data_IF_338010264404
#
_entry.id   IF_338010264404
#
_cell.length_a   1.000
_cell.length_b   1.000
_cell.length_c   1.000
_cell.angle_alpha   90.00
_cell.angle_beta   90.00
_cell.angle_gamma   90.00
#
_symmetry.space_group_name_H-M   'P 1'
#
loop_
_entity.id
_entity.type
_entity.pdbx_description
1 polymer ?
#
# COMPACT_ATOMS: atom_id res chain seq x y z
N UNK A 1 22.44 -1.22 24.05
CA UNK A 1 22.36 -2.57 24.68
C UNK A 1 22.59 -3.61 23.91
N UNK A 2 22.74 -4.54 23.85
CA UNK A 2 23.48 -5.50 23.59
C UNK A 2 22.30 -6.30 22.83
N UNK A 3 22.83 -6.33 21.09
CA UNK A 3 21.38 -6.89 20.28
C UNK A 3 20.73 -8.68 20.88
N UNK A 4 19.57 -8.37 20.42
CA UNK A 4 19.14 -9.03 20.89
C UNK A 4 18.93 -10.37 19.84
N UNK A 5 19.78 -11.52 20.07
CA UNK A 5 19.84 -13.02 19.03
C UNK A 5 18.60 -14.35 19.68
N UNK A 6 18.11 -14.48 18.56
CA UNK A 6 17.17 -15.66 19.31
C UNK A 6 17.16 -16.39 17.76
N UNK A 7 17.92 -17.58 18.58
CA UNK A 7 18.10 -19.46 17.65
C UNK A 7 16.86 -20.17 17.98
N UNK A 8 16.55 -20.57 16.93
CA UNK A 8 15.55 -21.45 16.79
C UNK A 8 15.89 -22.76 16.07
N UNK A 9 15.78 -23.71 16.91
CA UNK A 9 16.16 -25.60 16.17
C UNK A 9 15.18 -25.82 15.67
N UNK A 10 15.08 -26.21 14.25
CA UNK A 10 14.14 -26.78 13.75
C UNK A 10 14.64 -28.32 13.64
N UNK A 11 13.85 -29.41 13.39
CA UNK A 11 14.10 -30.78 12.97
C UNK A 11 14.53 -30.70 11.20
N UNK A 12 15.65 -31.68 10.89
CA UNK A 12 16.18 -31.90 9.64
C UNK A 12 14.68 -32.12 8.33
N UNK A 13 14.02 -32.72 8.90
CA UNK A 13 12.63 -33.14 8.20
C UNK A 13 11.65 -31.52 7.33
N UNK A 14 12.27 -30.65 8.35
CA UNK A 14 11.61 -29.82 8.17
C UNK A 14 11.99 -28.34 7.00
N UNK A 15 11.26 -27.83 6.41
CA UNK A 15 11.57 -26.66 5.37
C UNK A 15 11.59 -25.26 6.01
N UNK A 16 13.05 -24.87 6.34
CA UNK A 16 13.20 -23.33 6.90
C UNK A 16 12.23 -22.15 6.33
N UNK A 17 11.77 -22.75 5.15
CA UNK A 17 10.73 -21.42 4.62
C UNK A 17 9.45 -21.60 4.92
N UNK A 18 8.97 -22.61 5.18
CA UNK A 18 7.55 -22.85 5.82
C UNK A 18 7.78 -22.58 7.51
N UNK A 19 9.12 -22.81 8.27
CA UNK A 19 8.76 -22.56 9.37
C UNK A 19 8.75 -20.94 9.31
N UNK A 20 9.75 -19.94 8.97
CA UNK A 20 9.07 -18.64 9.00
C UNK A 20 8.37 -18.20 8.67
N UNK A 21 7.70 -19.06 7.33
CA UNK A 21 6.48 -18.16 6.90
C UNK A 21 5.39 -18.86 8.22
N UNK A 22 5.28 -19.96 8.86
CA UNK A 22 4.78 -20.37 10.12
C UNK A 22 5.20 -18.95 11.36
N UNK A 23 6.13 -18.94 11.83
CA UNK A 23 6.46 -17.73 12.62
C UNK A 23 5.45 -16.72 11.95
N UNK A 24 5.33 -15.72 11.02
CA UNK A 24 4.81 -14.82 10.88
C UNK A 24 3.14 -14.85 11.02
N UNK A 25 2.83 -16.36 10.54
CA UNK A 25 1.34 -16.72 10.50
C UNK A 25 0.82 -16.92 11.98
N UNK A 26 1.30 -17.22 12.78
CA UNK A 26 1.19 -17.55 13.89
C UNK A 26 1.65 -17.42 15.17
N UNK A 27 2.84 -16.30 15.05
CA UNK A 27 2.95 -16.10 16.30
C UNK A 27 3.27 -14.05 15.66
N UNK A 28 3.81 -13.83 17.17
CA UNK A 28 3.80 -12.05 17.19
C UNK A 28 5.03 -11.48 16.57
N UNK A 29 5.78 -12.26 15.31
CA UNK A 29 6.73 -11.97 14.86
C UNK A 29 6.49 -10.66 13.72
N UNK A 30 5.88 -10.57 13.63
CA UNK A 30 4.77 -9.29 12.87
C UNK A 30 3.78 -8.69 13.40
N UNK A 31 3.94 -7.56 13.37
CA UNK A 31 2.93 -6.40 13.87
C UNK A 31 2.65 -5.48 12.82
N UNK A 32 1.57 -5.16 12.75
CA UNK A 32 0.57 -4.23 11.47
C UNK A 32 0.51 -2.97 12.42
N UNK A 33 1.29 -2.22 12.23
CA UNK A 33 1.09 -0.62 12.76
C UNK A 33 0.29 0.23 11.37
N UNK A 34 -0.96 0.83 12.25
CA UNK A 34 -1.67 1.32 10.94
C UNK A 34 -1.39 2.70 11.67
N UNK A 35 -0.65 3.96 11.67
CA UNK A 35 -0.39 5.01 11.61
C UNK A 35 -1.53 6.24 11.42
N UNK A 36 -2.53 7.06 12.28
CA UNK A 36 -2.93 7.86 12.36
C UNK A 36 -2.30 9.23 12.54
N UNK A 37 -1.91 10.11 11.69
CA UNK A 37 -1.00 11.03 11.75
C UNK A 37 -2.07 12.29 11.85
N UNK A 38 -1.93 12.91 12.59
CA UNK A 38 -2.63 14.66 13.06
C UNK A 38 -1.74 15.51 13.50
N UNK A 39 -1.82 16.52 12.54
CA UNK A 39 -1.06 17.60 12.55
C UNK A 39 -1.78 18.94 12.80
N UNK A 40 -0.91 19.81 13.51
CA UNK A 40 -2.07 21.38 13.62
C UNK A 40 -1.67 22.27 12.49
N UNK A 41 -2.68 22.38 11.55
CA UNK A 41 -2.54 23.42 10.65
C UNK A 41 -3.59 24.75 10.66
N UNK A 42 -3.16 26.11 10.99
CA UNK A 42 -3.34 26.96 11.01
C UNK A 42 -4.38 27.25 11.95
N UNK A 43 -3.73 26.81 12.88
CA UNK A 43 -4.95 26.52 14.46
C UNK A 43 -5.53 24.98 14.75
N UNK A 44 -5.51 24.67 13.44
CA UNK A 44 -6.68 23.12 13.50
C UNK A 44 -6.06 22.20 13.39
N UNK A 45 -6.80 21.12 14.13
CA UNK A 45 -6.03 19.51 14.02
C UNK A 45 -6.51 19.23 12.22
N UNK A 46 -5.51 18.70 11.35
CA UNK A 46 -5.44 17.75 10.42
C UNK A 46 -5.41 16.64 10.28
N UNK A 47 -5.68 15.80 9.67
CA UNK A 47 -5.51 14.77 9.78
C UNK A 47 -5.05 14.38 7.74
N UNK A 48 -3.67 13.81 8.06
CA UNK A 48 -2.72 13.93 6.83
C UNK A 48 -2.21 12.57 6.71
N UNK A 49 -1.69 12.24 5.53
CA UNK A 49 -0.92 10.76 5.32
C UNK A 49 0.47 11.41 5.34
N UNK A 50 1.16 10.61 5.71
CA UNK A 50 2.70 11.02 6.04
C UNK A 50 3.66 11.35 4.66
N UNK A 51 3.12 11.15 3.59
CA UNK A 51 3.51 11.87 2.15
C UNK A 51 3.30 13.50 2.31
N UNK A 52 2.16 13.40 2.28
CA UNK A 52 1.17 14.90 2.81
C UNK A 52 1.98 16.02 3.59
N UNK A 53 2.27 14.95 5.24
CA UNK A 53 3.15 16.11 5.96
C UNK A 53 4.65 16.36 5.77
N UNK A 54 4.89 15.49 5.55
CA UNK A 54 6.62 15.83 4.54
C UNK A 54 6.49 16.77 3.46
N UNK A 55 5.16 16.83 2.41
CA UNK A 55 5.24 17.94 1.53
C UNK A 55 5.60 19.24 2.11
N UNK A 56 4.20 18.83 2.86
CA UNK A 56 3.83 20.69 4.13
C UNK A 56 5.02 21.54 4.48
N UNK A 57 5.91 20.19 5.11
CA UNK A 57 7.01 20.60 6.05
C UNK A 57 7.75 20.81 5.02
N UNK A 58 8.70 20.38 4.07
CA UNK A 58 9.28 20.58 3.34
C UNK A 58 8.57 22.61 2.30
N UNK A 59 7.51 22.49 1.92
CA UNK A 59 7.62 23.63 1.73
C UNK A 59 7.49 24.98 2.61
N UNK A 60 6.89 24.62 3.77
CA UNK A 60 7.06 25.76 5.01
C UNK A 60 8.32 26.29 5.11
N UNK A 61 9.42 25.07 5.04
CA UNK A 61 11.12 25.37 5.63
C UNK A 61 11.51 26.28 3.83
N UNK A 62 10.81 25.79 2.71
CA UNK A 62 11.56 27.03 1.66
C UNK A 62 10.45 28.05 1.40
N UNK A 63 9.79 28.35 2.65
CA UNK A 63 8.70 29.82 2.54
C UNK A 63 9.79 30.03 4.23
N UNK A 64 10.30 29.88 4.80
CA UNK A 64 11.19 29.95 6.25
C UNK A 64 12.31 30.66 5.53
N UNK A 65 12.83 29.92 5.12
CA UNK A 65 14.32 30.30 3.77
C UNK A 65 14.11 31.31 3.65
N UNK A 66 13.10 31.72 2.56
CA UNK A 66 12.78 32.81 2.04
C UNK A 66 12.70 33.83 2.57
N UNK A 67 12.08 33.94 4.09
CA UNK A 67 11.73 35.03 4.84
C UNK A 67 13.16 35.32 5.70
N UNK A 68 13.92 34.61 5.57
CA UNK A 68 15.04 34.65 6.30
C UNK A 68 16.43 35.01 5.63
N UNK A 69 16.41 35.08 3.95
CA UNK A 69 17.41 35.89 3.32
C UNK A 69 16.84 37.15 3.06
N UNK A 70 15.39 37.51 2.80
CA UNK A 70 14.46 38.29 3.01
C UNK A 70 14.84 39.67 4.22
N UNK A 71 15.33 39.14 5.36
CA UNK A 71 14.80 39.23 6.41
C UNK A 71 16.82 40.18 6.69
N UNK A 72 17.57 38.73 5.67
CA UNK A 72 19.13 39.73 6.11
C UNK A 72 19.22 40.38 4.99
N UNK A 73 18.85 40.57 3.67
CA UNK A 73 18.52 41.70 2.58
C UNK A 73 18.49 43.08 3.41
N UNK A 74 17.55 42.78 4.06
CA UNK A 74 16.86 44.24 4.76
C UNK A 74 18.06 44.96 5.69
N UNK A 75 18.44 43.96 6.44
CA UNK A 75 19.69 43.93 7.47
C UNK A 75 20.43 44.41 6.58
N UNK A 76 21.61 43.51 5.65
CA UNK A 76 22.35 43.84 4.79
C UNK A 76 22.14 45.09 4.22
N UNK A 77 20.76 46.12 3.79
CA UNK A 77 20.77 47.17 2.84
C UNK A 77 20.97 48.19 3.78
N UNK A 78 19.97 48.26 5.22
CA UNK A 78 20.03 49.01 6.40
C UNK A 78 21.54 48.97 7.09
N UNK A 79 22.76 48.34 7.04
CA UNK A 79 24.24 48.79 7.38
C UNK A 79 24.89 49.21 6.57
N UNK A 80 24.22 49.03 4.80
CA UNK A 80 24.89 49.41 4.05
C UNK A 80 24.87 51.31 3.89
N UNK A 81 23.37 51.56 4.23
CA UNK A 81 22.83 52.82 4.08
C UNK A 81 23.31 53.54 5.69
N UNK A 82 23.56 53.18 6.64
CA UNK A 82 23.90 53.82 7.68
C UNK A 82 25.54 53.65 7.56
N UNK A 83 26.18 52.96 7.19
CA UNK A 83 27.63 53.45 6.65
C UNK A 83 27.93 54.41 5.99
N UNK A 84 27.15 54.19 4.66
CA UNK A 84 27.32 55.09 3.40
C UNK A 84 26.73 56.90 3.77
N UNK A 85 25.83 56.85 4.82
CA UNK A 85 25.11 57.92 5.69
C UNK A 85 26.77 58.78 6.55
N UNK A 86 27.31 57.50 7.55
CA UNK A 86 28.27 57.83 8.20
C UNK A 86 29.03 58.23 7.68
N UNK A 87 29.87 57.68 6.54
CA UNK A 87 30.68 57.81 5.33
C UNK A 87 30.83 59.38 5.12
N UNK A 88 29.24 59.51 4.28
CA UNK A 88 28.76 61.35 3.64
C UNK A 88 28.81 62.32 4.85
N UNK A 89 28.64 62.00 5.73
CA UNK A 89 28.31 63.03 7.10
C UNK A 89 29.51 63.64 7.41
N UNK A 90 30.85 62.72 7.54
CA UNK A 90 31.71 62.61 8.12
C UNK A 90 32.92 63.44 7.12
N UNK A 91 32.62 62.75 6.10
CA UNK A 91 33.85 63.29 4.55
C UNK A 91 33.01 64.85 4.12
N UNK A 92 32.13 64.93 3.55
CA UNK A 92 31.45 66.18 3.64
C UNK A 92 31.70 67.26 4.44
N UNK A 93 31.96 67.38 5.62
CA UNK A 93 31.81 67.94 6.71
C UNK A 93 30.63 68.30 7.12
N UNK A 94 29.38 67.53 7.38
CA UNK A 94 28.32 67.53 7.52
C UNK A 94 28.03 68.27 8.70
N UNK A 95 28.60 67.68 9.58
CA UNK A 95 28.72 67.63 11.01
C UNK A 95 28.97 69.40 11.50
N UNK A 96 30.08 69.96 10.78
CA UNK A 96 30.37 71.19 10.83
C UNK A 96 28.68 72.39 10.55
N UNK A 97 28.13 71.93 10.13
CA UNK A 97 27.02 72.79 10.48
C UNK A 97 26.25 72.81 11.47
N UNK A 98 26.50 71.99 12.24
CA UNK A 98 25.79 71.64 13.59
C UNK A 98 25.82 72.81 14.84
N UNK A 99 27.56 73.30 14.82
CA UNK A 99 28.28 73.99 15.28
C UNK A 99 27.65 75.53 15.01
N UNK A 100 26.95 75.86 14.28
CA UNK A 100 26.25 77.08 14.53
C UNK A 100 24.32 77.27 14.94
N UNK A 101 24.23 76.00 15.37
CA UNK A 101 22.95 75.36 15.40
C UNK A 101 22.80 75.59 17.16
N UNK A 102 21.75 76.64 17.34
CA UNK A 102 21.24 76.60 19.20
C UNK A 102 20.08 75.53 19.79
N UNK A 103 18.95 75.14 19.10
CA UNK A 103 18.43 74.14 19.08
C UNK A 103 18.11 72.82 18.54
N UNK A 104 17.43 71.59 19.24
CA UNK A 104 17.91 70.14 18.60
C UNK A 104 17.25 70.33 17.13
N UNK A 105 16.30 71.00 16.75
CA UNK A 105 15.35 71.38 15.42
C UNK A 105 16.66 71.84 14.95
N UNK A 106 17.07 73.15 14.86
CA UNK A 106 17.76 73.30 14.03
C UNK A 106 19.05 72.36 13.46
N UNK A 107 19.41 71.78 14.76
CA UNK A 107 20.66 71.15 14.35
C UNK A 107 19.87 69.56 13.53
N UNK A 108 18.68 69.26 13.46
CA UNK A 108 18.00 68.10 12.58
C UNK A 108 18.02 68.48 11.42
N UNK A 109 17.61 70.14 11.26
CA UNK A 109 17.12 70.48 9.91
C UNK A 109 18.53 70.52 8.78
N UNK A 110 19.81 70.90 9.86
CA UNK A 110 21.22 71.34 9.62
C UNK A 110 21.30 69.95 9.01
N UNK A 111 21.76 68.87 9.37
CA UNK A 111 21.47 67.47 9.06
C UNK A 111 21.24 67.09 7.83
N UNK A 112 19.39 67.41 7.85
CA UNK A 112 18.62 67.20 6.77
C UNK A 112 19.06 68.11 5.48
N UNK A 113 19.37 69.62 5.28
CA UNK A 113 19.44 70.02 4.39
C UNK A 113 21.07 69.83 3.94
N UNK A 114 22.02 69.26 4.73
CA UNK A 114 23.21 68.66 4.60
C UNK A 114 23.43 67.55 3.82
N UNK A 115 22.86 66.69 3.99
CA UNK A 115 22.77 65.43 3.54
C UNK A 115 22.11 65.08 2.17
N UNK A 116 21.23 66.15 2.20
CA UNK A 116 19.90 66.21 0.33
C UNK A 116 20.53 66.26 -0.86
N UNK A 117 21.94 66.50 -0.47
CA UNK A 117 22.15 66.66 -1.98
C UNK A 117 23.10 65.39 -2.72
N UNK A 118 23.03 64.31 -1.31
CA UNK A 118 23.75 63.03 -1.42
C UNK A 118 22.76 61.65 -1.44
N UNK A 119 21.65 61.77 -1.15
CA UNK A 119 20.27 61.00 -1.11
C UNK A 119 20.34 60.50 -2.32
N UNK A 120 20.98 60.67 -3.41
CA UNK A 120 20.66 59.94 -5.04
C UNK A 120 21.47 58.80 -4.86
N UNK A 121 22.72 58.32 -3.60
CA UNK A 121 23.67 57.68 -3.54
C UNK A 121 23.47 57.07 -2.64
N UNK A 122 22.20 56.42 -1.98
CA UNK A 122 22.04 56.10 -0.90
C UNK A 122 20.51 54.87 -1.57
N UNK A 123 20.21 54.15 -0.61
CA UNK A 123 19.64 52.94 -0.55
C UNK A 123 17.92 53.26 -0.69
N UNK A 124 18.31 54.31 0.57
CA UNK A 124 16.53 54.91 0.56
C UNK A 124 16.60 56.74 0.86
N UNK A 125 15.55 56.69 1.14
CA UNK A 125 15.62 58.31 1.46
C UNK A 125 16.30 58.51 3.16
N UNK A 126 16.59 59.77 3.75
CA UNK A 126 17.12 59.93 4.98
C UNK A 126 15.68 59.97 5.92
N UNK A 127 15.45 59.10 7.23
CA UNK A 127 14.80 59.10 8.22
C UNK A 127 14.97 59.95 9.02
N UNK A 128 14.52 60.71 10.17
CA UNK A 128 14.85 61.53 11.06
C UNK A 128 15.04 60.55 12.55
N UNK A 129 15.02 59.30 12.07
CA UNK A 129 15.72 58.46 13.44
C UNK A 129 17.40 58.81 12.80
N UNK A 130 17.64 58.78 11.29
CA UNK A 130 19.22 58.43 11.01
C UNK A 130 19.90 59.76 10.86
N UNK A 131 18.66 60.70 11.45
CA UNK A 131 19.46 62.36 11.60
C UNK A 131 19.79 61.82 12.83
N UNK A 132 18.88 61.87 13.78
CA UNK A 132 19.53 61.09 15.58
C UNK A 132 20.32 60.11 15.46
N UNK A 133 20.73 59.71 14.73
CA UNK A 133 21.78 58.54 15.26
C UNK A 133 22.98 59.31 14.66
N UNK A 134 22.72 60.14 13.21
CA UNK A 134 23.69 60.74 13.13
C UNK A 134 24.91 61.74 14.12
N UNK A 135 23.46 62.35 14.66
CA UNK A 135 24.55 63.48 15.91
C UNK A 135 24.47 63.17 17.16
N UNK A 136 24.54 61.37 17.18
CA UNK A 136 25.12 61.12 18.48
C UNK A 136 26.14 60.36 17.98
N UNK A 137 27.11 60.73 16.88
CA UNK A 137 28.57 60.24 16.39
C UNK A 137 29.29 61.15 17.33
N UNK A 138 30.29 60.42 18.24
CA UNK A 138 31.33 61.20 19.48
C UNK A 138 32.30 61.78 18.21
N UNK A 139 32.80 62.60 18.83
CA UNK A 139 33.53 63.50 18.12
C UNK A 139 35.18 62.22 17.61
N UNK A 140 35.47 61.97 18.82
CA UNK A 140 36.61 60.52 18.57
C UNK A 140 36.68 59.85 17.32
N UNK A 141 34.70 59.32 17.21
CA UNK A 141 34.65 58.56 15.65
C UNK A 141 35.05 59.13 14.54
N UNK A 142 34.65 60.86 14.65
CA UNK A 142 34.95 61.40 13.60
C UNK A 142 36.46 62.13 13.07
N UNK A 143 37.01 62.40 14.23
CA UNK A 143 38.39 62.13 14.42
C UNK A 143 39.69 61.08 13.78
N UNK A 144 39.05 60.44 13.97
CA UNK A 144 39.88 58.38 13.74
C UNK A 144 39.01 58.11 12.26
N UNK A 145 38.19 58.77 12.15
CA UNK A 145 37.72 58.07 10.73
C UNK A 145 38.68 57.65 9.28
N UNK A 146 38.52 56.45 9.66
CA UNK A 146 39.76 55.92 8.36
C UNK A 146 38.20 55.71 6.97
N UNK A 147 38.26 56.48 5.97
CA UNK A 147 37.91 56.21 4.46
C UNK A 147 37.86 54.88 4.48
N UNK A 148 39.37 54.56 4.09
CA UNK A 148 39.59 53.52 3.01
C UNK A 148 38.82 52.12 3.87
N UNK A 149 38.95 51.92 5.33
CA UNK A 149 38.28 50.96 5.80
C UNK A 149 37.02 50.68 6.03
N UNK A 150 36.35 51.77 5.41
CA UNK A 150 34.60 51.97 5.42
C UNK A 150 34.68 51.72 3.64
N UNK A 151 35.02 51.71 3.00
CA UNK A 151 34.79 51.62 2.01
C UNK A 151 35.17 50.55 1.35
N UNK A 152 36.18 49.59 2.17
CA UNK A 152 36.35 47.78 2.44
C UNK A 152 34.82 47.44 2.50
N UNK A 153 34.37 47.81 3.78
CA UNK A 153 32.98 47.44 4.43
C UNK A 153 31.94 47.73 3.48
N UNK A 154 32.01 48.35 2.51
CA UNK A 154 30.94 49.04 1.58
C UNK A 154 30.92 47.49 0.62
N UNK A 155 31.88 47.71 0.09
CA UNK A 155 32.28 46.96 -0.82
C UNK A 155 31.69 44.88 -0.02
N UNK A 156 32.57 44.82 0.65
CA UNK A 156 32.33 43.69 1.40
C UNK A 156 30.56 42.99 1.12
N UNK A 157 29.72 44.14 1.94
CA UNK A 157 28.20 44.43 2.22
C UNK A 157 27.71 44.09 0.94
N UNK A 158 28.22 45.00 -0.25
CA UNK A 158 27.35 44.74 -1.56
C UNK A 158 27.16 44.05 -2.24
N UNK A 159 28.92 43.07 -1.79
CA UNK A 159 29.03 41.47 -2.75
C UNK A 159 28.03 40.46 -1.67
N UNK A 160 28.15 40.71 -0.52
CA UNK A 160 27.31 40.16 0.66
C UNK A 160 25.29 40.32 0.07
N UNK A 161 25.14 41.27 -0.09
CA UNK A 161 23.46 41.93 -0.92
C UNK A 161 23.75 40.85 -2.12
N UNK A 162 25.28 41.05 -2.97
CA UNK A 162 24.58 40.43 -4.40
C UNK A 162 24.20 38.62 -4.39
N UNK A 163 24.93 38.67 -3.39
CA UNK A 163 25.26 36.78 -2.82
C UNK A 163 23.76 36.47 -2.36
N UNK A 164 23.39 37.41 -1.15
CA UNK A 164 21.63 37.30 -0.59
C UNK A 164 20.61 37.14 -2.29
N UNK A 165 20.99 38.18 -2.49
CA UNK A 165 19.66 38.52 -4.03
C UNK A 165 19.74 37.13 -4.82
N UNK A 166 21.41 36.69 -4.81
CA UNK A 166 21.04 35.06 -5.89
C UNK A 166 20.98 33.78 -5.54
N UNK A 167 21.19 34.21 -4.46
CA UNK A 167 20.14 32.85 -3.69
C UNK A 167 18.76 33.28 -3.38
N UNK A 168 18.08 34.28 -3.31
CA UNK A 168 16.86 34.53 -3.26
C UNK A 168 16.36 34.41 -5.01
N UNK A 169 17.20 34.57 -5.68
CA UNK A 169 16.37 34.35 -6.82
C UNK A 169 16.47 33.24 -7.58
N UNK A 170 17.62 32.10 -6.77
CA UNK A 170 17.51 30.79 -7.06
C UNK A 170 17.28 29.94 -5.75
N UNK A 171 16.01 30.11 -5.21
CA UNK A 171 15.73 29.98 -3.88
C UNK A 171 15.11 28.13 -3.72
N UNK A 172 15.17 27.42 -4.90
CA UNK A 172 14.99 25.79 -4.71
C UNK A 172 16.47 25.55 -4.71
N UNK A 173 17.73 26.35 -5.19
CA UNK A 173 18.70 25.34 -5.23
C UNK A 173 19.38 25.72 -3.90
N UNK A 174 19.16 26.78 -3.33
CA UNK A 174 19.51 27.36 -2.09
C UNK A 174 18.72 26.29 -1.17
N UNK A 175 17.58 25.87 -1.29
CA UNK A 175 16.77 24.81 -0.11
C UNK A 175 17.40 23.56 -0.27
N UNK A 176 17.85 23.14 -1.45
CA UNK A 176 18.33 21.78 -1.87
C UNK A 176 19.59 21.66 -1.00
N UNK A 177 20.31 22.64 -1.21
CA UNK A 177 21.98 22.69 -0.35
C UNK A 177 21.62 22.97 0.93
N UNK A 178 20.96 23.84 1.65
CA UNK A 178 20.12 23.39 3.03
C UNK A 178 19.83 22.07 3.52
N UNK A 179 18.91 21.21 2.63
CA UNK A 179 18.80 19.81 3.26
C UNK A 179 19.74 18.88 3.04
N UNK A 180 20.73 19.27 2.26
CA UNK A 180 22.30 18.23 1.90
C UNK A 180 22.94 18.78 2.89
N UNK A 181 23.22 20.07 3.71
CA UNK A 181 24.04 20.37 4.51
C UNK A 181 23.27 19.38 6.23
N UNK A 182 21.83 19.55 6.02
CA UNK A 182 21.24 18.50 7.35
C UNK A 182 21.77 17.20 7.28
N UNK A 183 21.17 16.91 5.71
CA UNK A 183 21.69 15.23 5.75
C UNK A 183 23.36 15.09 5.94
N UNK A 184 23.98 16.00 5.62
CA UNK A 184 25.18 15.51 5.77
C UNK A 184 25.85 15.99 7.14
N UNK A 185 25.19 16.60 7.98
CA UNK A 185 25.48 16.97 9.61
C UNK A 185 24.67 16.32 10.23
N UNK A 186 23.27 15.09 10.51
CA UNK A 186 22.73 14.49 11.16
C UNK A 186 22.46 13.42 10.49
N UNK A 187 22.77 13.01 8.82
CA UNK A 187 21.76 11.57 8.14
C UNK A 187 22.81 10.70 8.74
N UNK A 188 24.13 10.99 9.27
CA UNK A 188 25.20 9.24 9.73
C UNK A 188 24.61 8.88 10.98
N UNK A 189 24.40 7.11 10.79
CA UNK A 189 23.43 6.47 11.85
C UNK A 189 22.40 6.37 11.78
N UNK A 190 21.50 7.80 10.06
CA UNK A 190 19.87 7.42 10.43
C UNK A 190 19.43 6.89 8.46
N UNK A 191 20.50 6.04 8.10
CA UNK A 191 20.03 5.17 6.95
C UNK A 191 18.34 4.49 7.05
N UNK A 192 17.72 4.61 6.37
CA UNK A 192 16.33 4.02 5.98
C UNK A 192 17.14 2.51 6.09
N UNK A 193 16.40 1.99 7.34
CA UNK A 193 16.36 0.44 7.81
C UNK A 193 15.21 -0.08 6.95
N UNK A 194 14.36 0.50 6.23
CA UNK A 194 12.99 0.24 5.85
C UNK A 194 12.78 -0.45 4.29
N UNK A 195 12.39 -1.70 4.38
CA UNK A 195 12.52 -2.21 2.74
C UNK A 195 10.87 -1.82 2.30
N UNK A 196 10.92 -1.30 1.37
CA UNK A 196 9.33 -1.44 0.70
C UNK A 196 9.45 -2.36 0.01
N UNK A 197 8.12 -3.47 0.36
CA UNK A 197 8.46 -4.84 0.10
C UNK A 197 6.73 -4.76 -0.42
N UNK A 198 6.15 -5.50 -1.74
CA UNK A 198 4.82 -5.91 -1.66
C UNK A 198 5.11 -6.73 -0.48
N UNK A 199 4.01 -6.86 0.74
CA UNK A 199 3.74 -8.18 1.85
C UNK A 199 2.66 -9.11 0.73
N UNK A 200 3.03 -10.03 0.32
CA UNK A 200 2.06 -10.94 0.22
C UNK A 200 1.52 -11.88 1.17
N UNK A 201 0.12 -11.44 2.04
CA UNK A 201 -0.32 -11.71 3.06
C UNK A 201 -0.37 -13.26 3.10
N UNK A 202 1.02 -13.75 3.65
CA UNK A 202 0.92 -14.84 4.47
C UNK A 202 -1.02 -15.31 5.09
N UNK A 203 -1.32 -15.94 4.43
CA UNK A 203 -2.86 -16.43 4.72
C UNK A 203 -2.19 -17.92 5.47
N UNK A 204 -2.63 -17.75 6.93
CA UNK A 204 -1.61 -18.74 7.77
C UNK A 204 -2.36 -19.91 7.71
N UNK A 205 -4.01 -20.61 6.59
CA UNK A 205 -3.93 -21.76 6.19
C UNK A 205 -2.80 -21.79 5.07
N UNK A 206 -2.58 -21.58 4.13
CA UNK A 206 -1.32 -21.48 3.21
C UNK A 206 -0.15 -22.54 3.93
N UNK A 207 0.42 -22.01 4.83
CA UNK A 207 1.15 -22.36 5.38
C UNK A 207 1.13 -23.50 6.75
N UNK A 208 -0.27 -23.68 7.04
CA UNK A 208 -0.44 -25.14 7.97
C UNK A 208 -0.12 -25.99 7.49
N UNK A 209 1.01 -26.68 8.10
CA UNK A 209 1.18 -28.02 7.50
C UNK A 209 -0.08 -29.03 7.72
N UNK A 210 -0.10 -30.28 6.85
CA UNK A 210 -1.27 -31.10 6.99
C UNK A 210 -0.63 -32.23 8.01
N UNK A 211 -0.92 -32.06 9.52
CA UNK A 211 -1.13 -33.13 10.22
C UNK A 211 -2.22 -33.45 10.88
N UNK A 212 -3.19 -33.71 9.81
CA UNK A 212 -4.39 -34.88 10.13
C UNK A 212 -5.09 -34.81 8.96
N UNK A 213 -5.76 -35.89 9.22
CA UNK A 213 -6.29 -36.97 8.41
C UNK A 213 -8.34 -36.45 8.26
N UNK A 214 -8.75 -35.99 7.19
CA UNK A 214 -9.78 -35.99 6.84
C UNK A 214 -10.91 -37.00 6.28
N UNK A 215 -12.14 -37.27 7.37
CA UNK A 215 -12.64 -38.11 7.11
C UNK A 215 -14.02 -38.44 6.90
N UNK A 216 -14.58 -38.96 6.37
CA UNK A 216 -15.90 -38.90 5.85
C UNK A 216 -17.08 -40.50 6.11
N UNK A 217 -18.21 -40.40 6.78
CA UNK A 217 -19.16 -41.45 7.30
C UNK A 217 -20.38 -40.56 6.14
N UNK A 218 -20.08 -41.50 4.67
CA UNK A 218 -21.17 -40.77 4.23
C UNK A 218 -22.84 -41.13 4.58
N UNK A 219 -23.08 -42.91 4.98
CA UNK A 219 -24.28 -43.00 5.25
C UNK A 219 -24.52 -42.33 6.15
N UNK A 220 -24.10 -41.86 7.05
CA UNK A 220 -24.54 -41.30 8.42
C UNK A 220 -24.33 -39.62 8.34
N UNK A 221 -23.21 -39.47 7.68
CA UNK A 221 -23.46 -37.99 7.69
C UNK A 221 -22.83 -37.40 8.87
N UNK A 222 -21.22 -37.61 9.16
CA UNK A 222 -20.39 -37.31 9.86
C UNK A 222 -19.19 -37.00 9.08
N UNK A 223 -18.85 -35.97 9.51
CA UNK A 223 -17.12 -35.68 8.83
C UNK A 223 -16.42 -34.86 10.14
N UNK A 224 -15.23 -34.94 9.21
CA UNK A 224 -14.43 -35.05 10.95
C UNK A 224 -13.00 -35.45 10.73
N UNK A 225 -11.99 -35.30 12.24
CA UNK A 225 -10.47 -35.66 11.62
C UNK A 225 -9.86 -36.87 12.86
N UNK A 226 -11.03 -36.80 13.64
CA UNK A 226 -10.80 -38.08 14.55
C UNK A 226 -12.31 -39.66 14.49
N UNK A 227 -12.57 -39.58 12.82
CA UNK A 227 -13.57 -40.64 12.57
C UNK A 227 -12.77 -41.74 12.31
N UNK A 228 -11.76 -42.67 13.00
CA UNK A 228 -11.04 -43.81 12.68
C UNK A 228 -12.18 -44.56 12.28
N UNK A 229 -11.56 -45.56 10.83
CA UNK A 229 -12.25 -46.73 10.33
C UNK A 229 -12.98 -46.01 9.60
N UNK A 230 -13.81 -44.45 9.27
CA UNK A 230 -14.38 -44.26 8.38
C UNK A 230 -13.58 -44.02 6.66
N UNK A 231 -14.09 -43.31 6.25
CA UNK A 231 -13.70 -43.41 4.37
C UNK A 231 -12.50 -42.09 4.70
N UNK A 232 -11.44 -42.41 4.11
CA UNK A 232 -10.32 -41.36 4.36
C UNK A 232 -11.06 -40.69 3.12
N UNK A 233 -11.04 -39.00 2.86
CA UNK A 233 -10.63 -37.83 2.20
C UNK A 233 -9.67 -37.83 1.79
N UNK A 234 -8.92 -36.80 2.04
CA UNK A 234 -7.46 -36.30 2.01
C UNK A 234 -6.79 -35.77 3.51
N UNK A 235 -5.33 -35.58 3.47
CA UNK A 235 -4.57 -35.24 4.40
C UNK A 235 -5.44 -33.36 4.69
N UNK A 236 -5.24 -32.90 6.23
CA UNK A 236 -5.85 -31.36 6.25
C UNK A 236 -5.13 -30.93 7.79
N UNK A 237 -5.23 -29.71 7.86
CA UNK A 237 -4.36 -29.31 8.48
C UNK A 237 -5.91 -28.67 9.82
N UNK A 238 -6.07 -28.94 11.21
CA UNK A 238 -7.02 -28.71 12.38
C UNK A 238 -7.63 -26.87 11.50
N UNK A 239 -6.72 -26.29 10.95
CA UNK A 239 -6.88 -24.71 10.31
C UNK A 239 -7.85 -25.09 9.65
N UNK A 240 -7.99 -25.80 8.64
CA UNK A 240 -8.48 -25.71 7.59
C UNK A 240 -9.97 -25.61 7.46
N UNK A 241 -10.60 -25.24 6.26
CA UNK A 241 -11.73 -25.45 5.96
C UNK A 241 -12.37 -26.43 5.32
N UNK A 242 -13.44 -26.92 5.35
CA UNK A 242 -14.14 -28.02 4.90
C UNK A 242 -15.49 -27.61 4.12
N UNK A 243 -15.04 -28.09 2.78
CA UNK A 243 -16.38 -27.80 1.76
C UNK A 243 -17.23 -29.34 1.75
N UNK A 244 -18.71 -29.39 2.22
CA UNK A 244 -19.62 -30.65 1.86
C UNK A 244 -20.68 -29.91 1.09
N UNK A 245 -20.63 -30.71 0.23
CA UNK A 245 -21.70 -30.77 -0.61
C UNK A 245 -22.61 -32.17 -0.76
N UNK A 246 -24.09 -31.83 -0.64
CA UNK A 246 -25.01 -32.83 -0.53
C UNK A 246 -25.88 -33.49 -1.56
N UNK A 247 -26.58 -34.32 -1.80
CA UNK A 247 -27.22 -34.92 -2.93
C UNK A 247 -28.53 -33.72 -3.44
N UNK A 248 -29.05 -33.30 -2.08
CA UNK A 248 -30.05 -32.27 -2.08
C UNK A 248 -29.76 -31.28 -2.68
N UNK A 249 -28.47 -30.77 -3.24
CA UNK A 249 -28.13 -29.30 -3.79
C UNK A 249 -27.41 -28.54 -2.74
N UNK A 250 -27.75 -28.88 -0.94
CA UNK A 250 -27.12 -27.80 -0.58
C UNK A 250 -25.47 -28.12 -0.16
N UNK A 251 -25.24 -27.01 -0.22
CA UNK A 251 -23.57 -27.16 0.51
C UNK A 251 -23.32 -26.47 1.60
N UNK A 252 -21.99 -26.48 2.60
CA UNK A 252 -21.89 -25.60 3.29
C UNK A 252 -20.65 -25.70 3.60
N UNK A 253 -19.23 -24.92 3.76
CA UNK A 253 -18.18 -24.81 4.29
C UNK A 253 -17.61 -24.30 6.34
N UNK A 254 -17.43 -25.34 6.58
CA UNK A 254 -17.37 -25.37 7.70
C UNK A 254 -15.95 -25.35 8.43
N UNK A 255 -15.57 -24.92 9.66
CA UNK A 255 -13.82 -25.24 10.30
C UNK A 255 -13.91 -27.04 10.53
N UNK A 256 -12.64 -27.05 10.25
CA UNK A 256 -13.08 -28.93 10.19
C UNK A 256 -12.75 -28.89 11.74
N UNK A 257 -13.52 -30.01 12.50
CA UNK A 257 -13.43 -30.20 13.35
C UNK A 257 -13.40 -32.08 13.79
N UNK A 258 -13.30 -32.19 15.36
CA UNK A 258 -12.81 -33.76 15.56
C UNK A 258 -14.00 -34.91 14.82
N UNK A 259 -15.38 -34.36 15.29
CA UNK A 259 -16.68 -35.30 14.42
C UNK A 259 -17.56 -34.04 14.52
N UNK A 260 -17.85 -33.93 13.12
CA UNK A 260 -19.41 -33.16 13.05
C UNK A 260 -20.29 -33.90 12.11
N UNK A 261 -21.95 -33.52 12.67
CA UNK A 261 -22.89 -33.85 11.77
C UNK A 261 -22.93 -33.08 10.52
N UNK A 262 -23.02 -33.17 9.60
CA UNK A 262 -23.18 -32.12 8.35
C UNK A 262 -24.32 -32.75 7.36
N UNK A 263 -24.95 -33.60 7.78
CA UNK A 263 -26.31 -34.23 6.98
C UNK A 263 -26.16 -35.47 6.18
N UNK A 264 -26.79 -36.11 6.16
CA UNK A 264 -26.88 -37.61 5.33
C UNK A 264 -26.82 -37.09 3.43
N UNK A 265 -26.55 -37.94 2.70
CA UNK A 265 -26.50 -38.14 1.26
C UNK A 265 -25.35 -37.24 1.11
N UNK A 266 -24.31 -36.95 1.70
CA UNK A 266 -23.14 -36.42 1.26
C UNK A 266 -22.73 -36.99 -0.22
N UNK A 267 -22.33 -36.06 -0.91
CA UNK A 267 -21.78 -36.27 -2.20
C UNK A 267 -20.35 -36.10 -2.27
N UNK A 268 -19.93 -34.85 -2.03
CA UNK A 268 -18.25 -34.46 -1.63
C UNK A 268 -17.73 -34.21 -0.66
N UNK A 269 -17.17 -34.32 -0.09
CA UNK A 269 -15.95 -33.00 0.72
C UNK A 269 -14.82 -33.42 0.33
N UNK A 270 -13.98 -31.61 0.84
CA UNK A 270 -12.78 -31.60 0.33
C UNK A 270 -12.39 -30.56 1.32
N UNK A 271 -11.22 -30.22 1.55
CA UNK A 271 -10.37 -29.02 1.99
C UNK A 271 -10.58 -27.90 1.22
N UNK A 272 -11.45 -26.92 1.63
CA UNK A 272 -11.78 -25.80 1.22
C UNK A 272 -10.80 -24.58 0.98
N UNK A 273 -10.29 -23.73 -0.33
CA UNK A 273 -9.60 -22.89 -0.44
C UNK A 273 -10.17 -21.58 -1.14
N UNK A 274 -10.12 -21.34 0.09
CA UNK A 274 -10.50 -19.28 -0.16
C UNK A 274 -9.60 -18.96 -1.19
N UNK A 275 -10.60 -18.30 -1.98
CA UNK A 275 -10.17 -17.36 -3.21
C UNK A 275 -9.43 -18.40 -4.47
N UNK A 276 -10.03 -19.39 -4.26
CA UNK A 276 -9.59 -20.19 -5.10
C UNK A 276 -10.34 -20.41 -6.51
N UNK A 277 -9.68 -19.63 -7.64
CA UNK A 277 -10.25 -19.54 -9.04
C UNK A 277 -10.21 -20.84 -9.79
N UNK A 278 -9.49 -21.47 -9.82
CA UNK A 278 -9.12 -22.85 -10.50
C UNK A 278 -10.36 -23.95 -9.86
N UNK A 279 -10.43 -24.13 -9.15
CA UNK A 279 -11.39 -25.50 -8.45
C UNK A 279 -12.52 -25.29 -9.39
N UNK A 280 -13.17 -25.79 -10.28
CA UNK A 280 -14.49 -25.90 -10.61
C UNK A 280 -15.05 -26.90 -10.19
N UNK A 281 -16.19 -26.90 -10.29
CA UNK A 281 -17.55 -27.52 -10.41
C UNK A 281 -18.30 -27.87 -11.62
N UNK A 282 -17.96 -29.22 -12.36
CA UNK A 282 -19.03 -29.43 -13.14
C UNK A 282 -20.84 -30.25 -12.37
N UNK A 283 -21.72 -29.37 -12.72
CA UNK A 283 -22.38 -30.34 -11.91
C UNK A 283 -23.98 -30.40 -13.20
N UNK A 284 -24.55 -31.81 -12.65
CA UNK A 284 -25.69 -31.85 -14.03
C UNK A 284 -27.36 -32.16 -12.72
N UNK A 285 -27.49 -31.23 -12.27
CA UNK A 285 -28.81 -31.62 -11.57
C UNK A 285 -30.66 -31.54 -12.33
N UNK A 286 -31.40 -32.10 -11.18
CA UNK A 286 -32.91 -31.91 -11.67
C UNK A 286 -33.61 -30.92 -10.47
N UNK A 287 -34.13 -30.13 -11.60
CA UNK A 287 -34.66 -28.98 -11.02
C UNK A 287 -36.49 -29.73 -10.52
N UNK A 288 -36.49 -29.62 -8.96
CA UNK A 288 -37.96 -30.40 -8.76
C UNK A 288 -37.29 -31.65 -8.55
N UNK A 289 -38.78 -32.52 -8.01
CA UNK A 289 -38.87 -34.02 -8.41
C UNK A 289 -39.19 -34.75 -10.05
N UNK A 290 -39.56 -34.27 -10.56
CA UNK A 290 -40.22 -33.77 -11.65
C UNK A 290 -39.77 -32.94 -13.06
N UNK A 291 -39.13 -31.90 -12.92
CA UNK A 291 -38.39 -30.76 -13.82
C UNK A 291 -37.39 -31.20 -14.40
N UNK A 292 -36.57 -30.30 -15.07
CA UNK A 292 -35.67 -30.72 -16.40
C UNK A 292 -34.80 -30.73 -15.55
N UNK A 293 -33.72 -31.13 -16.36
CA UNK A 293 -31.79 -31.47 -16.35
C UNK A 293 -31.79 -30.14 -16.43
N UNK A 294 -30.56 -30.02 -15.93
CA UNK A 294 -29.67 -28.89 -16.16
C UNK A 294 -28.36 -29.29 -15.74
N UNK A 295 -27.21 -28.12 -16.74
CA UNK A 295 -26.04 -28.59 -16.44
C UNK A 295 -25.55 -26.72 -16.33
N UNK A 296 -24.55 -26.96 -15.42
CA UNK A 296 -23.57 -26.08 -15.01
C UNK A 296 -21.91 -25.78 -14.70
N UNK A 297 -21.40 -25.20 -15.01
CA UNK A 297 -20.00 -24.90 -14.38
C UNK A 297 -19.53 -23.67 -13.45
N UNK A 298 -19.37 -24.22 -12.09
CA UNK A 298 -19.02 -22.94 -11.70
C UNK A 298 -17.62 -23.16 -10.42
N UNK A 299 -17.75 -21.78 -9.81
CA UNK A 299 -16.28 -21.79 -8.75
C UNK A 299 -16.93 -21.29 -7.24
N UNK A 300 -16.35 -21.70 -6.54
CA UNK A 300 -17.03 -21.37 -5.01
C UNK A 300 -15.40 -20.29 -4.49
N UNK A 301 -15.41 -19.45 -4.62
CA UNK A 301 -14.27 -18.14 -4.10
C UNK A 301 -14.90 -17.83 -3.03
N UNK A 302 -15.52 -17.57 -2.50
CA UNK A 302 -16.27 -16.80 -1.20
C UNK A 302 -17.18 -16.81 0.05
N UNK A 303 -17.62 -17.42 0.83
CA UNK A 303 -18.78 -17.56 1.46
C UNK A 303 -18.62 -17.47 3.12
N UNK A 304 -20.09 -17.01 3.69
CA UNK A 304 -19.85 -17.15 5.12
C UNK A 304 -19.58 -18.69 6.12
N UNK A 305 -18.91 -18.77 6.21
CA UNK A 305 -18.81 -20.07 7.32
C UNK A 305 -20.07 -20.73 7.96
N UNK A 306 -20.35 -21.92 7.89
CA UNK A 306 -21.45 -22.42 8.69
C UNK A 306 -22.79 -22.01 7.94
N UNK A 307 -22.65 -21.10 7.21
CA UNK A 307 -24.24 -21.10 6.56
C UNK A 307 -24.39 -21.87 5.34
N UNK A 308 -25.57 -22.54 4.80
CA UNK A 308 -25.94 -23.45 4.01
C UNK A 308 -26.32 -22.75 2.23
N UNK A 309 -25.76 -23.07 1.54
CA UNK A 309 -26.57 -22.58 0.27
C UNK A 309 -26.71 -23.26 -0.71
N UNK A 310 -27.20 -23.36 -1.90
CA UNK A 310 -27.95 -24.04 -2.40
C UNK A 310 -27.56 -24.26 -4.04
N UNK A 311 -27.04 -24.62 -4.64
CA UNK A 311 -26.79 -25.52 -6.37
C UNK A 311 -27.57 -25.40 -6.78
N UNK A 312 -28.58 -25.54 -6.43
CA UNK A 312 -30.03 -25.95 -7.33
C UNK A 312 -30.78 -24.44 -7.61
N UNK A 313 -31.77 -24.57 -7.65
CA UNK A 313 -32.97 -23.26 -7.61
C UNK A 313 -33.88 -23.07 -6.58
N UNK A 314 -33.41 -24.08 -5.48
CA UNK A 314 -34.07 -24.17 -4.23
C UNK A 314 -35.63 -24.66 -4.61
N UNK A 315 -35.49 -25.41 -6.12
CA UNK A 315 -36.76 -26.14 -6.33
C UNK A 315 -37.28 -27.09 -5.08
N UNK A 316 -38.58 -27.37 -4.18
CA UNK A 316 -38.84 -28.44 -3.80
C UNK A 316 -38.31 -29.85 -4.33
N UNK A 317 -37.49 -30.87 -4.01
CA UNK A 317 -37.13 -31.94 -4.60
C UNK A 317 -35.85 -32.02 -5.50
N UNK A 318 -35.20 -31.04 -5.54
CA UNK A 318 -34.68 -30.83 -6.36
C UNK A 318 -32.76 -31.58 -6.13
N UNK A 319 -32.54 -32.64 -6.95
CA UNK A 319 -31.28 -32.99 -6.55
C UNK A 319 -30.28 -32.99 -7.52
N UNK A 320 -28.91 -33.31 -7.00
CA UNK A 320 -27.53 -33.19 -7.80
C UNK A 320 -27.48 -34.76 -8.03
N UNK A 321 -27.38 -35.07 -9.47
CA UNK A 321 -27.72 -36.69 -10.17
C UNK A 321 -26.13 -36.57 -10.68
N UNK A 322 -25.37 -35.70 -10.96
CA UNK A 322 -23.93 -35.54 -11.39
C UNK A 322 -23.17 -34.73 -10.71
N UNK A 323 -21.69 -35.05 -10.08
CA UNK A 323 -20.65 -33.88 -9.89
C UNK A 323 -19.34 -34.92 -9.95
N UNK A 324 -18.72 -34.01 -10.38
CA UNK A 324 -17.54 -33.63 -10.63
C UNK A 324 -16.42 -32.30 -10.17
N UNK A 325 -15.57 -32.76 -9.14
CA UNK A 325 -14.46 -31.25 -8.71
C UNK A 325 -13.12 -31.72 -9.49
N UNK A 326 -12.95 -30.33 -10.06
CA UNK A 326 -11.82 -30.28 -11.43
C UNK A 326 -11.28 -29.37 -10.39
N UNK A 327 -9.75 -29.98 -10.06
CA UNK A 327 -8.90 -28.33 -9.18
C UNK A 327 -8.26 -27.35 -10.32
N UNK A 328 -8.13 -27.75 -11.67
CA UNK A 328 -7.45 -27.18 -12.87
C UNK A 328 -8.77 -26.54 -13.65
N UNK A 329 -10.06 -26.32 -13.68
CA UNK A 329 -10.83 -26.20 -14.92
C UNK A 329 -11.02 -26.79 -15.59
N UNK A 330 -10.81 -28.34 -15.21
CA UNK A 330 -10.64 -29.29 -16.12
C UNK A 330 -12.43 -29.86 -16.43
N UNK A 331 -12.75 -30.11 -18.10
CA UNK A 331 -13.76 -30.05 -18.67
C UNK A 331 -13.98 -31.07 -19.13
N UNK A 332 -14.31 -32.55 -18.82
CA UNK A 332 -14.78 -33.93 -19.07
C UNK A 332 -16.04 -33.51 -19.65
N UNK A 333 -16.22 -34.95 -20.54
CA UNK A 333 -17.47 -35.33 -21.63
C UNK A 333 -17.73 -36.59 -21.05
N UNK A 334 -19.43 -36.26 -21.06
CA UNK A 334 -20.46 -37.36 -20.01
C UNK A 334 -21.01 -37.81 -21.01
N UNK A 335 -21.36 -39.38 -20.69
CA UNK A 335 -22.78 -40.03 -21.01
C UNK A 335 -23.93 -39.99 -20.19
N UNK A 336 -24.84 -39.91 -20.71
CA UNK A 336 -26.47 -39.41 -20.33
C UNK A 336 -26.88 -40.63 -20.75
N UNK A 337 -27.64 -41.21 -19.77
CA UNK A 337 -28.69 -42.73 -20.37
C UNK A 337 -29.93 -41.95 -19.85
N UNK A 338 -30.89 -42.26 -20.48
CA UNK A 338 -32.31 -41.86 -20.80
C UNK A 338 -33.29 -42.72 -20.57
N UNK A 339 -34.22 -42.55 -19.92
CA UNK A 339 -35.19 -43.68 -19.97
C UNK A 339 -35.73 -43.87 -21.04
N UNK A 340 -35.81 -45.37 -21.53
CA UNK A 340 -36.74 -45.45 -22.48
C UNK A 340 -38.19 -45.06 -23.26
N UNK A 341 -38.68 -43.99 -24.05
CA UNK A 341 -40.45 -44.36 -24.27
C UNK A 341 -40.05 -44.53 -25.59
N UNK A 342 -41.24 -45.06 -25.95
CA UNK A 342 -41.88 -44.99 -27.31
C UNK A 342 -41.61 -44.10 -28.24
N UNK A 343 -41.06 -44.75 -29.56
CA UNK A 343 -40.43 -43.48 -30.89
C UNK A 343 -39.37 -43.18 -30.11
N UNK A 344 -38.33 -43.52 -29.59
CA UNK A 344 -37.42 -42.87 -29.02
C UNK A 344 -36.39 -43.61 -30.01
N UNK A 345 -35.43 -43.05 -30.80
CA UNK A 345 -33.90 -43.99 -31.91
C UNK A 345 -32.87 -44.33 -30.81
N UNK A 346 -33.18 -42.95 -29.89
CA UNK A 346 -31.38 -43.29 -29.21
C UNK A 346 -32.04 -43.12 -27.55
N UNK A 347 -31.40 -43.75 -26.63
CA UNK A 347 -31.49 -43.41 -25.17
C UNK A 347 -30.35 -43.22 -24.59
N UNK A 348 -29.38 -42.37 -25.74
CA UNK A 348 -28.20 -42.24 -24.86
C UNK A 348 -27.51 -40.45 -25.73
N UNK A 349 -27.09 -39.93 -24.98
CA UNK A 349 -26.24 -38.79 -25.59
C UNK A 349 -25.04 -38.29 -24.57
N UNK A 350 -24.75 -37.65 -25.52
CA UNK A 350 -23.49 -37.08 -24.77
C UNK A 350 -23.20 -35.97 -24.83
N UNK A 351 -22.59 -34.93 -23.66
CA UNK A 351 -22.34 -34.06 -23.58
C UNK A 351 -21.47 -33.50 -22.69
N UNK A 352 -20.30 -32.57 -23.38
CA UNK A 352 -19.36 -31.89 -23.08
C UNK A 352 -19.08 -30.70 -22.20
N UNK A 353 -19.06 -30.54 -21.06
CA UNK A 353 -18.53 -29.28 -20.14
C UNK A 353 -17.93 -28.74 -20.36
N UNK A 354 -16.68 -28.56 -21.42
CA UNK A 354 -15.92 -27.39 -22.37
C UNK A 354 -17.07 -26.66 -23.03
N UNK A 355 -18.15 -27.03 -23.57
CA UNK A 355 -18.91 -26.06 -24.13
C UNK A 355 -19.85 -24.95 -23.04
N UNK A 356 -19.65 -25.07 -21.81
CA UNK A 356 -19.78 -24.29 -20.85
C UNK A 356 -18.97 -23.41 -20.54
N UNK A 357 -19.09 -21.88 -20.42
CA UNK A 357 -18.35 -20.97 -19.79
C UNK A 357 -18.63 -21.60 -18.12
N UNK A 358 -17.83 -20.85 -17.00
CA UNK A 358 -17.57 -21.09 -15.74
C UNK A 358 -18.46 -19.44 -14.81
N UNK A 359 -19.63 -19.89 -14.44
CA UNK A 359 -20.55 -18.89 -14.06
C UNK A 359 -20.44 -18.75 -12.32
N UNK A 360 -21.12 -17.90 -12.59
CA UNK A 360 -21.56 -17.85 -10.70
C UNK A 360 -22.42 -19.29 -10.29
N UNK A 361 -21.77 -19.80 -8.85
CA UNK A 361 -22.73 -20.44 -8.31
C UNK A 361 -24.27 -20.83 -8.22
N UNK A 362 -24.99 -19.76 -8.33
CA UNK A 362 -25.79 -18.68 -8.33
C UNK A 362 -26.34 -19.25 -9.39
N UNK A 363 -26.06 -19.49 -11.05
CA UNK A 363 -26.61 -19.87 -12.55
C UNK A 363 -27.33 -20.81 -12.33
N UNK A 364 -27.98 -20.85 -12.55
CA UNK A 364 -29.19 -21.67 -13.23
C UNK A 364 -28.47 -23.03 -14.43
N UNK A 365 -27.93 -22.12 -15.24
CA UNK A 365 -27.56 -23.29 -16.33
C UNK A 365 -28.12 -23.38 -17.32
N UNK A 366 -27.39 -24.08 -17.97
CA UNK A 366 -28.23 -24.63 -19.31
C UNK A 366 -28.74 -25.41 -19.12
N UNK A 367 -30.40 -25.94 -20.14
CA UNK A 367 -31.33 -27.14 -20.18
C UNK A 367 -30.58 -27.95 -21.08
N UNK A 368 -30.30 -29.20 -19.91
CA UNK A 368 -29.65 -30.50 -20.48
C UNK A 368 -30.62 -31.28 -21.19
N UNK A 369 -31.65 -31.58 -20.75
CA UNK A 369 -32.74 -32.44 -21.26
C UNK A 369 -33.83 -32.28 -20.17
N UNK A 370 -35.03 -32.32 -21.11
CA UNK A 370 -36.64 -32.33 -20.69
C UNK A 370 -37.16 -33.75 -19.89
N UNK A 371 -36.22 -34.65 -21.00
CA UNK A 371 -36.39 -36.50 -20.18
C UNK A 371 -35.71 -36.50 -19.43
N UNK A 372 -35.68 -37.83 -18.34
CA UNK A 372 -35.88 -38.74 -17.83
C UNK A 372 -34.38 -39.19 -17.48
N UNK A 373 -33.60 -38.71 -16.88
CA UNK A 373 -31.72 -39.14 -16.72
C UNK A 373 -32.30 -40.55 -15.91
N UNK A 374 -31.49 -41.88 -16.45
CA UNK A 374 -31.30 -42.71 -15.75
C UNK A 374 -29.87 -42.62 -15.05
N UNK A 375 -28.71 -42.49 -15.62
CA UNK A 375 -27.36 -42.61 -15.16
C UNK A 375 -26.79 -41.51 -15.80
N UNK A 376 -25.55 -40.88 -15.25
CA UNK A 376 -24.73 -40.13 -16.14
C UNK A 376 -23.23 -41.33 -15.69
N UNK A 377 -22.43 -41.33 -16.60
CA UNK A 377 -21.33 -41.21 -16.22
C UNK A 377 -19.98 -40.95 -16.97
N UNK A 378 -19.21 -40.30 -16.28
CA UNK A 378 -18.07 -39.84 -17.17
C UNK A 378 -17.06 -41.24 -18.31
N UNK A 379 -17.25 -40.17 -19.41
CA UNK A 379 -16.70 -40.72 -20.57
C UNK A 379 -15.25 -40.37 -20.97
N UNK A 380 -14.66 -39.19 -20.75
CA UNK A 380 -13.10 -38.90 -20.78
C UNK A 380 -12.66 -38.29 -19.48
N UNK A 381 -11.20 -38.19 -19.31
CA UNK A 381 -10.82 -36.90 -18.55
C UNK A 381 -11.21 -35.70 -18.99
N UNK A 382 -11.21 -34.81 -18.37
CA UNK A 382 -11.01 -33.13 -18.54
C UNK A 382 -9.86 -33.03 -18.72
N UNK A 383 -10.01 -31.85 -19.70
CA UNK A 383 -8.75 -31.18 -20.04
C UNK A 383 -9.25 -29.73 -19.11
N UNK A 384 -8.08 -29.55 -18.81
CA UNK A 384 -7.92 -28.21 -18.39
C UNK A 384 -8.89 -26.73 -19.60
N UNK A 385 -10.03 -25.95 -19.05
CA UNK A 385 -10.17 -25.34 -19.77
C UNK A 385 -9.68 -23.19 -19.65
N UNK A 386 -8.89 -23.52 -18.89
CA UNK A 386 -8.17 -22.18 -17.91
C UNK A 386 -6.76 -21.98 -18.89
N UNK A 387 -6.64 -20.71 -18.67
CA UNK A 387 -5.17 -20.22 -19.23
C UNK A 387 -4.04 -21.07 -18.36
N UNK A 388 -3.06 -21.59 -19.07
CA UNK A 388 -1.76 -21.76 -18.18
C UNK A 388 -1.44 -20.49 -17.43
N UNK A 389 -0.88 -21.52 -16.34
CA UNK A 389 0.13 -20.15 -15.35
C UNK A 389 1.29 -20.24 -15.69
N UNK A 390 1.88 -18.68 -15.43
CA UNK A 390 3.08 -18.38 -15.67
C UNK A 390 3.92 -18.51 -14.42
N UNK A 391 5.16 -19.42 -14.32
CA UNK A 391 5.73 -19.40 -13.05
C UNK A 391 6.83 -18.62 -13.15
N UNK A 392 7.19 -17.80 -12.50
CA UNK A 392 8.33 -17.06 -11.84
C UNK A 392 9.60 -17.60 -10.81
N UNK A 393 10.90 -17.71 -11.06
CA UNK A 393 11.57 -17.59 -10.01
C UNK A 393 12.56 -16.26 -9.76
N UNK A 394 11.93 -15.96 -8.28
CA UNK A 394 12.76 -14.98 -8.23
C UNK A 394 14.06 -15.20 -7.03
N UNK A 395 15.57 -14.65 -7.70
CA UNK A 395 16.28 -15.22 -6.96
C UNK A 395 17.30 -13.93 -6.31
N UNK A 396 15.97 -13.28 -5.51
CA UNK A 396 16.65 -12.20 -4.88
C UNK A 396 16.13 -12.72 -2.58
N UNK A 397 14.80 -13.56 -3.09
CA UNK A 397 14.20 -13.92 -1.89
C UNK A 397 14.12 -15.92 -2.40
N UNK A 398 14.75 -16.40 -3.45
CA UNK A 398 14.97 -17.78 -3.77
C UNK A 398 13.57 -18.38 -3.96
N UNK A 399 12.56 -17.63 -4.47
CA UNK A 399 11.27 -18.16 -4.22
C UNK A 399 10.27 -18.05 -5.83
N UNK A 400 9.23 -19.42 -5.70
CA UNK A 400 8.70 -19.05 -6.75
C UNK A 400 7.69 -18.26 -6.69
N UNK A 401 7.08 -17.78 -7.56
CA UNK A 401 5.95 -16.59 -7.78
C UNK A 401 5.37 -16.56 -9.02
N UNK A 402 4.24 -16.44 -8.99
CA UNK A 402 3.08 -16.02 -10.56
C UNK A 402 3.02 -14.15 -10.23
N UNK A 403 3.65 -13.76 -9.82
CA UNK A 403 3.27 -12.55 -9.91
C UNK A 403 4.22 -11.45 -10.51
N UNK A 404 4.96 -12.35 -11.97
CA UNK A 404 6.17 -11.73 -12.85
C UNK A 404 7.27 -11.21 -12.56
N UNK A 405 7.63 -11.60 -11.21
CA UNK A 405 8.67 -11.06 -10.71
C UNK A 405 9.86 -12.13 -10.99
N UNK A 406 10.78 -11.89 -11.16
CA UNK A 406 11.96 -12.44 -11.93
C UNK A 406 12.20 -13.37 -12.86
N UNK A 407 12.94 -14.29 -13.46
CA UNK A 407 13.24 -15.10 -13.91
C UNK A 407 11.93 -15.77 -14.59
N UNK A 408 11.33 -16.06 -15.83
CA UNK A 408 9.88 -16.85 -15.99
C UNK A 408 10.69 -18.35 -16.20
N UNK A 409 10.24 -19.71 -15.74
CA UNK A 409 10.50 -20.40 -15.40
C UNK A 409 9.62 -21.47 -17.16
N UNK A 410 9.09 -20.87 -16.79
CA UNK A 410 7.93 -21.52 -17.43
C UNK A 410 6.28 -21.24 -17.47
N UNK A 411 5.53 -21.98 -18.58
CA UNK A 411 4.07 -21.97 -18.41
C UNK A 411 3.20 -23.26 -18.05
N UNK A 412 2.36 -23.44 -16.93
CA UNK A 412 1.96 -24.91 -16.50
C UNK A 412 0.27 -24.42 -16.86
N UNK A 413 -0.24 -25.76 -17.57
CA UNK A 413 -1.41 -25.69 -17.91
C UNK A 413 -2.52 -26.63 -16.80
#
# INVERSE_FOLDING_TARGET
AAEVEINISIPNDTSIDQTIDALYAFTDCELSLSPNSCVIENEKPRFAPISEILKISTENTVQLLKRELEIALNELNEKWNWISLEKIFIQEGVYKKMEKCTTDQAIDDAIMKGMKPFVKNLIREITLEDVHRLRKIPIDRISKYNSDKADDTLIAIQDDIASTKKDLDNLIDYAIAYFERIKKKYGKDRQRKTEIRNFDVIESTSVAIANEKLYCNYAEGFVGYKLKGEEYVCDCSTMDDVIVIRKDGIFSIRKIQEKEYVGKKILYVGVFKKNDTRTTFNVVYQDGAFGKFYVKRFNITSIIRSKEYDITQGTKGSKIVYLSVNPNGEAEVINVSLKSAPRMKTNRMEYDFAQLAIKSRNAKGNTLTTRVVTTISRKTEGVSTLSAIKVWFDSSVKRLNTDQRGILLGEFA
#
